data_IF_373162551450
#
_entry.id   IF_373162551450
#
_cell.length_a   1.000
_cell.length_b   1.000
_cell.length_c   1.000
_cell.angle_alpha   90.00
_cell.angle_beta   90.00
_cell.angle_gamma   90.00
#
_symmetry.space_group_name_H-M   'P 1'
#
loop_
_entity.id
_entity.type
_entity.pdbx_description
1 polymer ?
#
# COMPACT_ATOMS: atom_id res chain seq x y z
N UNK A 1 -16.58 -6.02 -1.92
CA UNK A 1 -15.65 -6.62 -0.85
C UNK A 1 -16.33 -6.16 0.75
N UNK A 2 -16.39 -5.81 1.42
CA UNK A 2 -16.40 -4.69 2.77
C UNK A 2 -15.96 -5.20 3.31
N UNK A 3 -14.34 -4.55 3.87
CA UNK A 3 -13.29 -5.39 4.95
C UNK A 3 -13.30 -5.11 6.33
N UNK A 4 -15.08 -4.21 6.85
CA UNK A 4 -15.19 -4.93 8.32
C UNK A 4 -15.22 -3.06 8.53
N UNK A 5 -15.08 -2.84 10.03
CA UNK A 5 -14.79 -1.99 11.04
C UNK A 5 -13.52 -1.35 11.00
N UNK A 6 -12.98 -1.73 10.01
CA UNK A 6 -11.25 -1.71 9.99
C UNK A 6 -10.62 -0.53 9.87
N UNK A 7 -10.28 -0.04 10.98
CA UNK A 7 -9.79 1.44 11.71
C UNK A 7 -8.37 1.91 11.30
N UNK A 8 -7.47 1.13 10.71
CA UNK A 8 -6.00 0.88 10.55
C UNK A 8 -5.79 0.49 9.30
N UNK A 9 -4.84 1.54 8.06
CA UNK A 9 -3.74 0.79 7.14
C UNK A 9 -2.75 0.57 7.47
N UNK A 10 -1.68 -0.61 7.12
CA UNK A 10 -0.47 -0.36 6.90
C UNK A 10 0.21 -0.19 6.02
N UNK A 11 0.95 0.51 5.53
CA UNK A 11 1.34 0.35 4.32
C UNK A 11 3.00 0.99 4.19
N UNK A 12 3.97 0.13 3.44
CA UNK A 12 4.96 -0.12 3.54
C UNK A 12 5.78 -0.06 1.87
N UNK A 13 6.91 0.40 1.97
CA UNK A 13 7.99 0.40 0.50
C UNK A 13 8.79 -1.50 1.04
N UNK A 14 8.61 -2.03 -0.30
CA UNK A 14 10.07 -2.90 -0.29
C UNK A 14 10.65 -2.68 -1.23
N UNK A 15 11.74 -3.66 -1.50
CA UNK A 15 12.49 -3.87 -3.13
C UNK A 15 12.33 -5.32 -3.39
N UNK A 16 11.46 -5.56 -4.53
CA UNK A 16 11.78 -6.67 -4.89
C UNK A 16 12.90 -6.42 -6.71
N UNK A 17 13.43 -7.79 -6.97
CA UNK A 17 14.26 -8.02 -8.27
C UNK A 17 12.91 -8.51 -9.09
N UNK A 18 13.26 -8.43 -10.13
CA UNK A 18 12.46 -8.85 -11.17
C UNK A 18 13.37 -9.12 -12.65
N UNK A 19 13.93 -10.15 -13.40
CA UNK A 19 15.10 -10.23 -14.03
C UNK A 19 16.15 -9.49 -14.22
N UNK A 20 16.44 -9.56 -12.69
CA UNK A 20 17.87 -9.11 -12.37
C UNK A 20 17.74 -7.30 -11.78
N UNK A 21 17.15 -6.74 -12.07
CA UNK A 21 16.62 -5.48 -12.27
C UNK A 21 15.78 -5.00 -10.62
N UNK A 22 16.21 -4.13 -10.01
CA UNK A 22 15.74 -3.55 -8.98
C UNK A 22 14.44 -2.84 -9.00
N UNK A 23 13.20 -2.76 -8.47
CA UNK A 23 11.75 -2.43 -8.64
C UNK A 23 11.64 -1.88 -6.91
N UNK A 24 10.85 -1.44 -7.17
CA UNK A 24 9.83 -0.78 -5.73
C UNK A 24 8.71 -0.69 -5.33
N UNK A 25 8.32 -1.95 -4.15
CA UNK A 25 7.00 -2.14 -4.39
C UNK A 25 6.60 -1.72 -2.81
N UNK A 26 5.41 -0.97 -3.21
CA UNK A 26 4.12 -0.06 -2.28
C UNK A 26 3.27 -1.02 -2.30
N UNK A 27 3.01 -1.22 -0.87
CA UNK A 27 1.60 -2.48 -0.75
C UNK A 27 0.77 -1.22 0.76
N UNK A 28 -0.20 -1.63 0.22
CA UNK A 28 -1.67 -0.84 1.55
C UNK A 28 -1.92 -2.28 2.26
N UNK A 29 -2.09 -2.34 3.34
CA UNK A 29 -3.10 -3.80 3.95
C UNK A 29 -4.02 -2.91 4.69
N UNK A 30 -5.01 -3.54 4.79
CA UNK A 30 -6.32 -3.82 6.03
C UNK A 30 -5.72 -4.80 7.40
N UNK A 31 -5.25 -3.82 8.70
CA UNK A 31 -4.83 -3.96 9.45
C UNK A 31 -5.79 -5.73 10.28
N UNK A 32 -7.42 -5.78 10.03
CA UNK A 32 -8.22 -6.57 10.16
C UNK A 32 -8.34 -8.09 9.53
N UNK A 33 -8.47 -7.13 8.56
CA UNK A 33 -8.99 -8.34 7.43
C UNK A 33 -7.52 -9.13 6.48
N UNK A 34 -6.33 -8.22 6.71
CA UNK A 34 -5.03 -8.65 5.76
C UNK A 34 -4.67 -8.43 4.30
N UNK A 35 -6.29 -8.05 3.76
CA UNK A 35 -6.43 -7.98 2.38
C UNK A 35 -5.79 -6.97 1.98
N UNK A 36 -4.90 -6.70 0.49
CA UNK A 36 -4.39 -5.88 0.28
C UNK A 36 -5.40 -4.93 -0.31
N UNK A 37 -5.52 -3.76 -0.34
CA UNK A 37 -6.53 -2.58 -0.79
C UNK A 37 -5.37 -1.83 -1.58
N UNK A 38 -4.43 -1.55 -1.73
CA UNK A 38 -3.88 -1.58 -3.47
C UNK A 38 -2.31 -1.34 -2.99
N UNK A 39 -1.59 -1.00 -4.17
CA UNK A 39 -0.30 -2.33 -4.85
C UNK A 39 0.00 -0.94 -5.94
N UNK A 40 1.77 -0.65 -5.60
CA UNK A 40 2.20 -0.07 -7.15
C UNK A 40 3.20 -0.42 -6.99
N UNK A 41 3.83 -0.92 -8.18
CA UNK A 41 5.64 -1.30 -8.46
C UNK A 41 5.90 -0.50 -9.55
N UNK A 42 6.90 0.18 -8.94
CA UNK A 42 7.79 1.23 -9.88
C UNK A 42 9.45 0.79 -10.13
N UNK A 43 9.87 1.23 -11.32
CA UNK A 43 11.20 1.20 -11.68
C UNK A 43 11.69 2.08 -11.07
N UNK A 44 11.58 3.44 -10.48
CA UNK A 44 11.98 4.54 -9.38
C UNK A 44 11.42 4.61 -8.08
N UNK A 45 12.42 5.14 -7.22
CA UNK A 45 11.95 6.04 -5.77
C UNK A 45 10.73 6.62 -5.81
N UNK A 46 10.13 7.35 -5.68
CA UNK A 46 9.74 8.64 -5.97
C UNK A 46 8.06 8.10 -5.12
N UNK A 47 7.74 9.34 -4.76
CA UNK A 47 6.48 10.04 -4.13
C UNK A 47 5.16 9.65 -4.57
N UNK A 48 4.89 9.73 -5.80
CA UNK A 48 4.22 9.47 -6.58
C UNK A 48 3.36 8.03 -6.79
N UNK A 49 4.56 7.41 -6.08
CA UNK A 49 4.15 5.41 -6.20
C UNK A 49 2.99 5.71 -4.77
N UNK A 50 3.75 6.15 -3.65
CA UNK A 50 2.74 6.27 -2.24
C UNK A 50 1.89 7.32 -2.75
N UNK A 51 1.20 8.12 -2.93
CA UNK A 51 0.43 9.27 -3.48
C UNK A 51 -0.96 8.31 -4.39
N UNK A 52 -0.30 7.50 -5.53
CA UNK A 52 -1.03 6.67 -6.42
C UNK A 52 -1.67 5.31 -5.52
N UNK A 53 -0.60 5.09 -4.43
CA UNK A 53 -1.43 3.77 -3.43
C UNK A 53 -2.71 4.40 -2.31
N UNK A 54 -2.03 5.36 -1.56
CA UNK A 54 -3.54 5.82 -0.94
C UNK A 54 -5.03 6.38 -1.93
N UNK A 55 -4.66 6.62 -3.13
CA UNK A 55 -5.81 7.07 -4.19
C UNK A 55 -6.22 6.18 -4.19
N UNK A 56 -5.61 5.40 -4.76
CA UNK A 56 -6.69 3.54 -5.37
C UNK A 56 -6.89 2.91 -4.17
N UNK A 57 -6.78 3.28 -2.82
CA UNK A 57 -7.14 2.59 -1.35
C UNK A 57 -8.21 2.85 -1.03
N UNK A 58 -8.80 4.53 -1.09
CA UNK A 58 -9.93 4.89 -1.05
C UNK A 58 -11.29 4.35 -1.64
N UNK A 59 -11.02 3.94 -2.33
CA UNK A 59 -12.42 2.56 -3.15
C UNK A 59 -12.98 1.79 -2.32
N UNK A 60 -11.83 1.51 -0.92
CA UNK A 60 -12.02 -0.01 0.36
C UNK A 60 -12.33 1.25 1.57
N UNK A 61 -13.06 2.38 1.73
CA UNK A 61 -13.44 3.03 2.56
C UNK A 61 -11.95 4.58 3.19
N UNK A 62 -12.45 4.63 4.22
CA UNK A 62 -11.41 5.59 4.74
C UNK A 62 -10.50 4.85 5.95
N UNK A 63 -9.63 5.16 6.50
CA UNK A 63 -9.03 4.54 7.99
C UNK A 63 -9.10 5.51 8.64
N UNK A 64 -9.05 5.35 10.22
CA UNK A 64 -8.65 5.88 11.04
C UNK A 64 -7.26 6.54 11.38
N UNK A 65 -6.60 5.42 11.11
CA UNK A 65 -4.77 5.69 11.15
C UNK A 65 -4.41 4.78 10.00
N UNK A 66 -3.16 5.27 9.65
CA UNK A 66 -1.98 4.77 8.78
C UNK A 66 -1.01 5.33 9.33
N UNK A 67 -0.73 3.90 9.16
CA UNK A 67 0.79 3.17 9.74
C UNK A 67 1.73 3.04 8.48
N UNK A 68 2.87 4.02 8.75
CA UNK A 68 4.15 3.74 7.86
C UNK A 68 5.03 3.30 8.41
N UNK A 69 6.18 2.93 7.90
CA UNK A 69 7.52 2.46 9.06
C UNK A 69 8.34 4.10 8.18
N UNK A 70 8.92 4.38 9.35
CA UNK A 70 10.02 5.92 9.15
C UNK A 70 10.61 6.24 8.06
#
# INVERSE_FOLDING_TARGET
>A
IYLGDSDEWHADETVVKIDGQKYYLWICIDSASRLITSWNLSSSRCSDAAFSLFKQAKKFGSPNAIVTNP
#
